data_IF_627342629525
#
_entry.id   IF_627342629525
#
_cell.length_a   1.000
_cell.length_b   1.000
_cell.length_c   1.000
_cell.angle_alpha   90.00
_cell.angle_beta   90.00
_cell.angle_gamma   90.00
#
_symmetry.space_group_name_H-M   'P 1'
#
loop_
_entity.id
_entity.type
_entity.pdbx_description
1 polymer ?
#
# COMPACT_ATOMS: atom_id res chain seq x y z
N UNK A 1 26.13 -0.87 -26.91
CA UNK A 1 26.44 1.14 -27.02
C UNK A 1 26.20 0.79 -25.25
N UNK A 2 25.61 -0.13 -24.51
CA UNK A 2 25.67 0.19 -22.69
C UNK A 2 27.14 -0.15 -22.59
N UNK A 3 27.43 -1.17 -23.18
CA UNK A 3 29.15 -1.53 -22.42
C UNK A 3 30.42 -0.66 -22.67
N UNK A 4 30.04 0.27 -23.66
CA UNK A 4 31.13 1.19 -23.85
C UNK A 4 31.45 2.42 -22.99
N UNK A 5 30.08 2.87 -22.44
CA UNK A 5 29.76 3.58 -20.92
C UNK A 5 30.10 3.32 -19.87
N UNK A 6 30.13 1.66 -19.38
CA UNK A 6 30.78 1.05 -18.21
C UNK A 6 31.62 1.11 -17.86
N UNK A 7 32.32 1.95 -17.31
CA UNK A 7 34.02 1.93 -17.67
C UNK A 7 34.25 1.00 -16.37
N UNK A 8 33.54 0.30 -15.76
CA UNK A 8 34.15 -0.91 -14.74
C UNK A 8 33.99 -2.33 -15.11
N UNK A 9 35.31 -3.13 -14.31
CA UNK A 9 34.72 -4.48 -14.99
C UNK A 9 33.72 -4.85 -14.58
N UNK A 10 33.39 -4.47 -12.79
CA UNK A 10 32.48 -5.18 -11.90
C UNK A 10 31.04 -4.72 -12.75
N UNK A 11 30.96 -3.47 -12.80
CA UNK A 11 29.23 -3.55 -13.15
C UNK A 11 29.06 -4.12 -14.93
N UNK A 12 30.20 -4.12 -15.68
CA UNK A 12 30.37 -5.02 -16.67
C UNK A 12 29.96 -6.50 -16.67
N UNK A 13 30.48 -7.09 -15.30
CA UNK A 13 30.36 -8.28 -14.74
C UNK A 13 28.71 -9.03 -14.40
N UNK A 14 28.08 -7.70 -13.68
CA UNK A 14 26.86 -8.01 -12.82
C UNK A 14 26.18 -7.52 -14.53
N UNK A 15 26.18 -6.68 -15.22
CA UNK A 15 25.01 -6.98 -16.73
C UNK A 15 25.97 -8.27 -17.54
N UNK A 16 26.23 -8.73 -17.23
CA UNK A 16 27.04 -10.16 -17.84
C UNK A 16 26.44 -11.00 -17.36
N UNK A 17 26.14 -11.07 -16.22
CA UNK A 17 25.78 -12.38 -15.14
C UNK A 17 24.22 -12.53 -15.37
N UNK A 18 23.26 -10.92 -15.76
CA UNK A 18 22.42 -10.98 -16.06
C UNK A 18 22.00 -12.06 -17.31
N UNK A 19 22.12 -13.07 -17.48
CA UNK A 19 22.01 -14.12 -18.95
C UNK A 19 20.56 -13.66 -19.68
N UNK A 20 20.28 -12.94 -20.25
CA UNK A 20 19.22 -12.59 -20.94
C UNK A 20 18.36 -11.19 -20.78
N UNK A 21 19.26 -10.63 -19.23
CA UNK A 21 18.13 -9.41 -18.94
C UNK A 21 18.45 -7.89 -19.39
N UNK A 22 17.71 -7.32 -18.94
CA UNK A 22 17.80 -5.73 -19.66
C UNK A 22 17.84 -4.99 -18.69
N UNK A 23 19.12 -3.90 -18.66
CA UNK A 23 19.26 -3.26 -17.21
C UNK A 23 19.05 -1.75 -18.10
N UNK A 24 18.75 -1.16 -16.83
CA UNK A 24 18.24 0.30 -16.64
C UNK A 24 19.34 0.82 -16.63
N UNK A 25 19.60 2.04 -16.93
CA UNK A 25 21.14 2.81 -16.60
C UNK A 25 20.19 4.26 -16.24
N UNK A 26 20.22 4.62 -15.19
CA UNK A 26 20.07 6.10 -14.96
C UNK A 26 21.11 7.20 -14.32
N UNK A 27 21.40 8.27 -15.49
CA UNK A 27 22.27 8.79 -15.20
C UNK A 27 22.39 10.09 -14.33
N UNK A 28 21.23 10.54 -14.01
CA UNK A 28 20.77 11.86 -13.16
C UNK A 28 18.87 11.77 -12.83
N UNK A 29 19.18 12.39 -12.00
CA UNK A 29 17.90 12.78 -11.83
C UNK A 29 17.28 14.04 -11.55
N UNK A 30 16.51 15.06 -12.27
CA UNK A 30 16.74 16.38 -12.64
C UNK A 30 15.19 16.36 -12.20
N UNK A 31 14.75 17.24 -10.23
CA UNK A 31 13.59 17.86 -10.27
C UNK A 31 13.47 19.59 -9.65
N UNK A 32 12.46 19.97 -10.09
CA UNK A 32 12.68 21.43 -9.68
C UNK A 32 12.36 21.68 -8.14
N UNK A 33 13.65 22.57 -7.67
CA UNK A 33 13.78 23.09 -6.63
C UNK A 33 12.08 23.70 -5.65
N UNK A 34 12.15 22.66 -4.23
CA UNK A 34 11.10 23.56 -3.73
C UNK A 34 10.27 22.34 -2.50
N UNK A 35 9.70 23.25 -1.43
CA UNK A 35 8.73 22.16 -0.71
C UNK A 35 8.65 20.83 -1.28
N UNK A 36 8.05 20.54 -2.47
CA UNK A 36 7.76 19.17 -3.21
C UNK A 36 8.68 18.66 -3.72
N UNK A 37 9.85 18.99 -4.10
CA UNK A 37 10.93 18.62 -4.18
C UNK A 37 11.09 17.04 -4.19
N UNK A 38 11.19 16.64 -3.08
CA UNK A 38 11.39 14.95 -2.66
C UNK A 38 9.90 14.49 -3.11
N UNK A 39 8.72 14.89 -3.00
CA UNK A 39 7.80 13.98 -3.59
C UNK A 39 7.67 13.83 -5.05
N UNK A 40 8.02 14.98 -5.95
CA UNK A 40 7.90 14.87 -7.45
C UNK A 40 9.39 14.23 -7.43
N UNK A 41 10.38 14.04 -6.94
CA UNK A 41 11.83 13.45 -7.22
C UNK A 41 11.37 11.46 -7.07
N UNK A 42 10.40 11.36 -6.15
CA UNK A 42 10.08 9.89 -5.32
C UNK A 42 8.71 9.33 -6.94
N UNK A 43 7.87 10.51 -6.94
CA UNK A 43 7.04 9.81 -8.17
C UNK A 43 7.75 9.70 -9.42
N UNK A 44 8.89 10.52 -9.95
CA UNK A 44 9.50 10.75 -11.10
C UNK A 44 10.37 9.00 -11.17
N UNK A 45 10.96 8.77 -10.33
CA UNK A 45 11.46 7.63 -10.15
C UNK A 45 11.01 6.36 -10.03
N UNK A 46 9.67 6.48 -9.29
CA UNK A 46 8.55 5.25 -9.00
C UNK A 46 8.09 5.32 -10.74
N UNK A 47 7.75 6.29 -11.26
CA UNK A 47 7.27 5.87 -12.38
C UNK A 47 8.54 5.09 -13.54
N UNK A 48 9.37 5.57 -13.32
CA UNK A 48 10.48 5.47 -14.57
C UNK A 48 10.68 3.82 -13.84
N UNK A 49 11.55 3.56 -12.78
CA UNK A 49 11.48 1.99 -12.65
C UNK A 49 9.73 1.27 -12.50
N UNK A 50 8.52 1.32 -12.19
CA UNK A 50 7.59 0.58 -13.06
C UNK A 50 7.01 0.44 -14.11
N UNK A 51 7.53 1.27 -14.99
CA UNK A 51 7.60 0.90 -16.78
C UNK A 51 9.12 -0.10 -16.97
N UNK A 52 9.92 0.10 -16.48
CA UNK A 52 11.05 -0.25 -16.58
C UNK A 52 10.94 -1.99 -16.23
N UNK A 53 10.53 -1.93 -14.64
CA UNK A 53 9.48 -3.97 -14.57
C UNK A 53 8.55 -4.19 -15.70
N UNK A 54 7.87 -3.17 -16.01
CA UNK A 54 6.71 -3.95 -17.01
C UNK A 54 6.69 -4.12 -18.29
N UNK A 55 8.60 -3.76 -18.94
CA UNK A 55 9.13 -4.32 -19.61
C UNK A 55 10.33 -5.31 -19.33
N UNK A 56 10.47 -6.02 -18.55
CA UNK A 56 10.91 -6.56 -17.71
C UNK A 56 12.52 -6.42 -17.58
N UNK A 57 13.14 -5.23 -17.84
CA UNK A 57 14.43 -4.85 -16.64
C UNK A 57 14.32 -5.60 -15.59
N UNK A 58 15.81 -6.54 -15.58
CA UNK A 58 16.37 -7.56 -14.64
C UNK A 58 17.02 -6.44 -13.54
N UNK A 59 17.71 -5.51 -13.88
CA UNK A 59 18.61 -4.67 -12.64
C UNK A 59 18.46 -2.82 -13.88
N UNK A 60 18.34 -2.40 -12.31
CA UNK A 60 18.67 -1.15 -12.33
C UNK A 60 20.18 -0.66 -11.82
N UNK A 61 20.70 0.61 -12.57
CA UNK A 61 22.13 0.94 -12.16
C UNK A 61 22.38 2.35 -12.34
N UNK A 62 22.22 2.83 -11.26
CA UNK A 62 22.87 4.87 -11.13
C UNK A 62 24.18 4.64 -11.44
N UNK A 63 24.41 5.65 -11.92
CA UNK A 63 25.81 6.33 -12.78
C UNK A 63 25.91 7.39 -13.18
N UNK A 64 26.33 8.50 -12.26
CA UNK A 64 26.03 9.83 -12.39
C UNK A 64 26.87 10.22 -13.41
N UNK A 65 26.50 10.99 -14.59
CA UNK A 65 27.35 11.62 -15.47
C UNK A 65 28.27 12.40 -14.37
N UNK A 66 29.50 13.16 -14.82
CA UNK A 66 30.17 13.90 -14.39
C UNK A 66 30.07 15.35 -14.15
N UNK A 67 29.52 15.99 -12.97
CA UNK A 67 29.42 16.85 -12.74
C UNK A 67 27.86 16.80 -12.09
N UNK A 68 26.78 16.03 -12.60
CA UNK A 68 25.81 15.64 -12.49
C UNK A 68 25.49 15.09 -11.16
N UNK A 69 26.14 14.63 -9.89
CA UNK A 69 26.04 13.54 -9.13
C UNK A 69 25.53 14.80 -7.60
N UNK A 70 24.13 14.55 -7.84
CA UNK A 70 23.34 15.30 -7.10
C UNK A 70 23.21 14.15 -5.11
N UNK A 71 23.80 14.87 -3.99
CA UNK A 71 23.84 13.74 -3.16
C UNK A 71 21.83 13.90 -3.01
N UNK A 72 20.79 14.49 -3.36
CA UNK A 72 19.46 14.36 -3.16
C UNK A 72 19.28 13.37 -4.11
N UNK A 73 19.76 13.42 -5.80
CA UNK A 73 19.33 11.99 -6.32
C UNK A 73 19.98 11.23 -5.63
N UNK A 74 21.37 10.86 -5.07
CA UNK A 74 21.69 9.75 -4.38
C UNK A 74 20.75 9.25 -3.18
N UNK A 75 20.63 9.79 -2.57
CA UNK A 75 19.59 9.25 -1.60
C UNK A 75 18.06 9.15 -2.05
N UNK A 76 17.50 9.88 -2.93
CA UNK A 76 16.41 8.87 -3.89
C UNK A 76 16.80 7.75 -4.23
N UNK A 77 17.57 7.89 -5.09
CA UNK A 77 18.16 6.01 -5.47
C UNK A 77 18.65 5.19 -3.82
N UNK A 78 18.94 5.81 -3.20
CA UNK A 78 19.18 4.52 -1.81
C UNK A 78 17.99 3.93 -1.69
N UNK A 79 17.45 5.25 -1.21
CA UNK A 79 15.73 5.21 -0.52
C UNK A 79 14.88 4.33 -1.68
N UNK A 80 15.04 3.56 -2.96
CA UNK A 80 14.54 2.43 -4.02
C UNK A 80 15.81 1.36 -3.52
N UNK A 81 16.47 0.93 -2.67
CA UNK A 81 16.89 -0.23 -2.45
C UNK A 81 18.06 -0.50 -3.52
N UNK A 82 18.93 0.84 -4.16
CA UNK A 82 19.86 0.77 -4.58
C UNK A 82 21.37 0.37 -3.51
N UNK A 83 21.79 -0.13 -4.03
CA UNK A 83 23.28 -0.34 -2.35
C UNK A 83 24.33 0.18 -3.45
N UNK A 84 25.29 0.23 -3.02
CA UNK A 84 27.14 0.55 -3.82
C UNK A 84 27.47 -0.79 -4.35
N UNK A 85 27.94 -0.13 -5.78
CA UNK A 85 28.81 -1.31 -6.35
C UNK A 85 30.44 -1.31 -5.73
N UNK A 86 30.58 -2.21 -5.73
CA UNK A 86 32.49 -2.85 -4.94
C UNK A 86 33.11 -2.20 -6.09
N UNK A 87 33.98 -0.88 -5.77
CA UNK A 87 35.28 -0.41 -6.59
C UNK A 87 34.70 0.59 -7.25
N UNK A 88 33.45 1.40 -7.32
CA UNK A 88 32.77 2.21 -7.61
C UNK A 88 32.44 2.91 -7.28
N UNK A 89 32.90 4.51 -7.06
CA UNK A 89 32.90 5.27 -5.66
C UNK A 89 31.09 5.80 -5.78
N UNK A 90 30.33 6.36 -6.97
CA UNK A 90 29.31 7.05 -7.19
C UNK A 90 28.32 6.30 -7.78
N UNK A 91 28.72 4.89 -8.17
CA UNK A 91 27.32 3.76 -8.36
C UNK A 91 26.96 2.83 -7.81
N UNK A 92 25.76 2.76 -8.10
CA UNK A 92 24.46 2.48 -7.25
C UNK A 92 23.80 1.16 -8.22
N UNK A 93 23.39 -0.09 -7.85
CA UNK A 93 22.95 -0.89 -8.01
C UNK A 93 21.37 -1.83 -7.67
N UNK A 94 20.59 -1.92 -8.18
CA UNK A 94 19.17 -3.25 -7.71
C UNK A 94 18.89 -3.81 -8.76
N UNK A 95 18.82 -5.01 -7.88
CA UNK A 95 17.82 -6.36 -8.29
C UNK A 95 16.61 -5.70 -8.53
N UNK A 96 15.74 -5.83 -9.95
CA UNK A 96 14.75 -5.39 -9.83
C UNK A 96 13.73 -6.51 -10.33
N UNK A 97 14.12 -7.70 -10.44
CA UNK A 97 13.33 -8.96 -10.80
C UNK A 97 11.93 -9.44 -10.06
N UNK A 98 12.71 -8.91 -8.62
CA UNK A 98 11.27 -9.12 -7.61
C UNK A 98 11.34 -8.25 -6.53
N UNK A 99 10.50 -7.09 -7.38
CA UNK A 99 10.73 -5.94 -5.85
C UNK A 99 10.06 -6.13 -4.67
N UNK A 100 10.20 -5.27 -3.79
CA UNK A 100 9.31 -5.19 -2.32
C UNK A 100 8.40 -3.83 -2.85
N UNK A 101 6.90 -3.87 -2.66
CA UNK A 101 6.21 -2.80 -2.72
C UNK A 101 5.66 -2.47 -1.60
N UNK A 102 5.82 -0.71 -1.39
CA UNK A 102 5.06 -0.04 -0.09
C UNK A 102 3.85 0.84 -0.92
N UNK A 103 2.75 0.05 -0.38
CA UNK A 103 1.45 1.06 -1.31
C UNK A 103 1.38 2.27 -0.04
N UNK A 104 1.87 3.04 -0.02
CA UNK A 104 1.40 4.37 1.10
C UNK A 104 0.21 4.79 0.58
N UNK A 105 -0.60 4.59 2.35
CA UNK A 105 -1.93 5.20 1.83
C UNK A 105 -2.24 5.65 3.19
N UNK A 106 -1.62 5.95 4.65
CA UNK A 106 -1.84 6.28 5.77
C UNK A 106 -2.93 7.35 5.65
N UNK A 107 -2.44 8.49 4.88
CA UNK A 107 -3.12 9.91 4.41
C UNK A 107 -4.58 9.05 4.29
N UNK A 108 -4.97 8.15 3.76
CA UNK A 108 -6.35 7.17 3.15
C UNK A 108 -6.83 6.90 4.67
N UNK A 109 -6.53 6.41 5.45
CA UNK A 109 -6.76 6.18 6.58
C UNK A 109 -7.09 7.42 7.75
N UNK A 110 -6.91 8.42 7.75
CA UNK A 110 -7.32 9.65 8.90
C UNK A 110 -8.17 10.34 7.82
N UNK A 111 -9.27 10.53 9.07
CA UNK A 111 -10.12 11.85 8.66
C UNK A 111 -9.73 13.37 8.27
N UNK A 112 -10.23 13.79 7.45
CA UNK A 112 -10.58 15.04 7.36
C UNK A 112 -11.36 15.75 8.73
N UNK A 113 -11.10 16.92 8.84
CA UNK A 113 -9.93 17.72 8.28
C UNK A 113 -8.48 17.27 9.11
N UNK A 114 -8.33 16.27 10.10
CA UNK A 114 -7.19 16.52 10.48
C UNK A 114 -6.18 15.74 9.57
N UNK A 115 -6.64 14.97 8.29
CA UNK A 115 -5.18 14.46 7.58
C UNK A 115 -4.46 15.65 6.97
N UNK A 116 -5.53 16.58 6.31
CA UNK A 116 -5.04 17.99 5.96
C UNK A 116 -3.99 19.00 6.66
N UNK A 117 -4.02 18.81 8.52
CA UNK A 117 -3.38 19.63 9.01
C UNK A 117 -1.79 19.36 8.84
N UNK A 118 -1.14 20.46 8.75
CA UNK A 118 0.48 21.09 8.87
C UNK A 118 1.36 19.66 9.46
N UNK A 119 1.00 19.53 10.66
CA UNK A 119 1.55 18.72 11.43
C UNK A 119 1.59 17.23 11.36
N UNK A 120 0.01 16.88 10.97
CA UNK A 120 -0.33 15.41 10.74
C UNK A 120 0.42 15.19 9.35
N UNK A 121 0.38 15.78 8.27
CA UNK A 121 1.11 15.72 7.11
C UNK A 121 2.32 15.65 7.20
N UNK A 122 3.13 16.19 8.34
CA UNK A 122 4.87 16.68 8.01
C UNK A 122 4.93 14.59 9.03
N UNK A 123 4.43 14.56 10.19
CA UNK A 123 4.57 12.92 10.60
C UNK A 123 4.91 12.32 9.76
N UNK A 124 3.50 11.96 9.18
CA UNK A 124 2.85 11.17 7.86
C UNK A 124 4.26 10.65 6.73
N UNK A 125 4.88 12.22 6.45
CA UNK A 125 6.13 12.31 5.12
C UNK A 125 7.19 11.83 6.07
N UNK A 126 7.34 11.76 7.31
CA UNK A 126 8.33 11.40 8.32
C UNK A 126 8.49 9.95 8.03
N UNK A 127 7.59 9.34 8.76
CA UNK A 127 7.22 7.95 8.84
C UNK A 127 7.24 7.56 7.51
N UNK A 128 7.00 8.07 6.37
CA UNK A 128 7.08 6.96 5.12
C UNK A 128 8.70 7.02 4.71
N UNK A 129 9.60 7.94 5.35
CA UNK A 129 10.89 8.28 4.76
C UNK A 129 11.41 7.06 5.69
N UNK A 130 11.29 6.66 6.89
CA UNK A 130 11.54 5.87 7.37
C UNK A 130 11.01 4.38 7.75
N UNK A 131 10.05 4.26 7.02
CA UNK A 131 9.25 2.87 6.58
C UNK A 131 10.01 2.58 5.52
N UNK A 132 10.42 3.08 4.25
CA UNK A 132 10.70 3.08 2.99
C UNK A 132 12.31 2.78 3.67
N UNK A 133 13.09 3.70 4.45
CA UNK A 133 14.82 2.78 4.83
C UNK A 133 14.65 1.45 5.28
N UNK A 134 13.70 1.61 6.35
CA UNK A 134 13.96 0.39 6.85
C UNK A 134 13.15 -0.98 5.95
N UNK A 135 12.67 -0.59 5.13
CA UNK A 135 12.26 -1.83 4.10
C UNK A 135 13.58 -2.24 3.13
N UNK A 136 14.67 -1.30 2.42
CA UNK A 136 15.59 -1.48 2.24
C UNK A 136 16.59 -2.85 2.89
N UNK A 137 16.58 -2.11 4.33
CA UNK A 137 17.37 -3.26 5.29
C UNK A 137 16.90 -4.48 5.28
N UNK A 138 15.59 -4.90 4.76
CA UNK A 138 15.10 -6.42 4.83
C UNK A 138 15.88 -7.37 3.99
N UNK A 139 16.13 -6.62 2.72
CA UNK A 139 16.61 -7.73 1.28
C UNK A 139 17.72 -6.60 0.64
N UNK A 140 19.09 -6.12 1.44
CA UNK A 140 19.93 -5.16 0.43
C UNK A 140 20.12 -5.16 -1.16
N UNK A 141 20.00 -4.49 -1.72
CA UNK A 141 19.96 -4.73 -3.22
C UNK A 141 18.97 -5.20 -3.55
N UNK A 142 17.74 -5.47 -3.25
CA UNK A 142 16.60 -5.07 -3.87
C UNK A 142 16.04 -4.21 -4.17
N UNK A 143 15.41 -4.00 -5.26
CA UNK A 143 14.24 -2.87 -5.56
C UNK A 143 12.94 -2.72 -4.44
N UNK A 144 13.44 -1.19 -4.00
CA UNK A 144 11.90 -1.01 -3.01
C UNK A 144 10.93 0.04 -3.90
N UNK A 145 9.97 -0.53 -4.21
CA UNK A 145 9.08 0.59 -4.94
C UNK A 145 8.00 1.34 -3.89
N UNK A 146 7.91 2.83 -3.55
CA UNK A 146 7.03 3.31 -2.70
C UNK A 146 6.05 4.32 -3.21
N UNK A 147 4.65 3.39 -3.34
CA UNK A 147 3.51 4.09 -4.13
C UNK A 147 2.42 4.58 -4.13
N UNK A 148 1.79 5.62 -4.49
CA UNK A 148 0.97 6.44 -3.34
C UNK A 148 -0.15 6.09 -3.92
N UNK A 149 -1.32 5.91 -2.71
CA UNK A 149 -2.63 5.13 -3.13
C UNK A 149 -3.22 6.62 -3.28
N UNK A 150 -2.85 7.89 -3.49
CA UNK A 150 -3.84 8.97 -3.70
C UNK A 150 -3.45 8.58 -5.40
N UNK A 151 -2.28 8.60 -6.04
CA UNK A 151 -1.79 8.83 -7.52
C UNK A 151 -2.74 7.35 -7.93
N UNK A 152 -2.86 6.19 -7.23
CA UNK A 152 -3.37 5.14 -7.90
C UNK A 152 -5.21 5.35 -7.57
N UNK A 153 -5.48 6.23 -7.05
CA UNK A 153 -7.20 6.58 -6.85
C UNK A 153 -7.31 7.26 -7.89
N UNK A 154 -6.43 8.32 -8.20
CA UNK A 154 -6.81 9.69 -9.48
C UNK A 154 -6.99 8.81 -10.85
N UNK A 155 -5.96 8.00 -10.90
CA UNK A 155 -5.93 7.75 -12.08
C UNK A 155 -6.69 6.18 -12.35
N UNK A 156 -7.56 5.53 -11.16
CA UNK A 156 -8.59 4.48 -11.37
C UNK A 156 -9.87 5.48 -11.86
N UNK A 157 -9.93 6.31 -10.78
CA UNK A 157 -11.03 7.30 -11.35
C UNK A 157 -11.00 7.88 -13.05
N UNK A 158 -10.03 8.02 -13.37
CA UNK A 158 -9.97 8.72 -14.97
C UNK A 158 -10.56 7.24 -15.66
N UNK A 159 -9.49 6.02 -15.35
CA UNK A 159 -9.93 5.07 -16.31
C UNK A 159 -11.20 4.50 -16.24
N UNK A 160 -11.80 4.27 -15.11
CA UNK A 160 -13.18 3.41 -14.99
C UNK A 160 -14.34 4.83 -15.47
N UNK A 161 -14.24 6.12 -15.48
CA UNK A 161 -15.02 7.28 -16.00
C UNK A 161 -14.55 6.79 -17.88
N UNK A 162 -13.74 7.04 -17.53
CA UNK A 162 -13.55 6.76 -19.55
C UNK A 162 -13.61 5.52 -20.09
N UNK A 163 -13.65 4.07 -19.53
CA UNK A 163 -14.13 2.93 -20.08
C UNK A 163 -15.74 3.15 -19.90
N UNK A 164 -16.29 4.15 -19.02
CA UNK A 164 -17.54 4.15 -18.97
C UNK A 164 -18.29 5.31 -19.81
N UNK A 165 -17.56 6.09 -20.48
CA UNK A 165 -17.67 6.69 -21.45
C UNK A 165 -18.49 8.23 -21.09
N UNK A 166 -17.83 8.50 -19.48
CA UNK A 166 -17.93 9.72 -19.13
C UNK A 166 -17.21 10.64 -18.71
N UNK A 167 -17.07 11.92 -18.56
CA UNK A 167 -16.24 12.52 -18.01
C UNK A 167 -15.86 12.01 -16.88
N UNK A 168 -14.84 12.47 -15.88
CA UNK A 168 -14.21 12.39 -14.58
C UNK A 168 -14.60 13.50 -13.94
N UNK A 169 -15.18 14.18 -14.41
CA UNK A 169 -15.28 15.65 -13.26
C UNK A 169 -17.25 15.18 -13.57
N UNK A 170 -18.00 15.65 -12.61
CA UNK A 170 -18.98 15.52 -12.20
C UNK A 170 -19.66 16.59 -13.62
N UNK A 171 -20.88 15.92 -14.03
CA UNK A 171 -21.71 17.15 -14.88
C UNK A 171 -23.16 17.33 -14.87
N UNK A 172 -23.72 18.43 -14.49
CA UNK A 172 -24.93 19.20 -14.53
C UNK A 172 -25.63 19.43 -16.01
N UNK A 173 -27.07 19.26 -15.83
CA UNK A 173 -27.52 17.57 -15.30
C UNK A 173 -26.78 16.28 -15.30
N UNK A 174 -26.08 15.63 -14.38
CA UNK A 174 -25.86 14.44 -14.14
C UNK A 174 -26.59 13.46 -15.17
N UNK A 175 -25.18 12.97 -16.17
CA UNK A 175 -25.71 11.74 -16.91
C UNK A 175 -25.12 10.77 -16.25
N UNK A 176 -25.22 9.74 -16.55
CA UNK A 176 -24.85 7.83 -16.28
C UNK A 176 -24.41 7.24 -17.17
N UNK A 177 -22.79 6.65 -17.09
CA UNK A 177 -22.44 5.72 -18.43
C UNK A 177 -23.34 4.37 -17.85
N UNK A 178 -22.80 3.62 -18.90
CA UNK A 178 -24.02 2.40 -18.97
C UNK A 178 -23.24 1.43 -17.79
N UNK A 179 -22.10 0.95 -17.20
CA UNK A 179 -21.71 0.62 -16.37
C UNK A 179 -21.96 0.81 -15.02
N UNK A 180 -21.72 -0.18 -13.96
CA UNK A 180 -21.73 -0.14 -12.43
C UNK A 180 -20.15 -0.35 -11.85
N UNK A 181 -19.58 0.73 -11.31
CA UNK A 181 -18.27 0.90 -10.65
C UNK A 181 -18.48 -0.35 -9.35
N UNK A 182 -18.40 -1.11 -8.82
CA UNK A 182 -17.72 -2.63 -8.25
C UNK A 182 -16.58 -2.23 -7.51
N UNK A 183 -16.62 -1.38 -6.24
CA UNK A 183 -14.80 -1.40 -5.47
C UNK A 183 -15.19 -2.96 -4.44
N UNK A 184 -14.25 -4.10 -4.87
CA UNK A 184 -14.67 -4.78 -4.29
C UNK A 184 -13.16 -5.17 -2.96
N UNK A 185 -12.47 -4.16 -3.04
CA UNK A 185 -10.92 -4.04 -2.23
C UNK A 185 -11.24 -2.92 -0.80
N UNK A 186 -9.64 -2.23 -0.94
CA UNK A 186 -9.53 -1.03 0.22
C UNK A 186 -9.70 0.20 -0.71
N UNK A 187 -9.63 0.08 -1.92
CA UNK A 187 -9.91 1.51 -2.66
C UNK A 187 -10.73 1.63 -3.30
N UNK A 188 -11.26 2.96 -3.16
CA UNK A 188 -12.33 3.59 -3.30
C UNK A 188 -13.73 3.27 -3.00
N UNK A 189 -12.80 2.73 -1.28
CA UNK A 189 -14.07 2.10 -0.59
C UNK A 189 -14.91 3.82 0.07
N UNK A 190 -16.28 3.39 -0.15
CA UNK A 190 -17.02 4.60 0.20
C UNK A 190 -16.70 5.98 -0.82
N UNK A 191 -16.59 6.23 -2.02
CA UNK A 191 -16.62 6.79 -2.62
C UNK A 191 -17.53 6.81 -4.03
N UNK A 192 -17.99 7.73 -4.09
CA UNK A 192 -18.77 7.86 -5.75
C UNK A 192 -18.18 8.13 -6.76
N UNK A 193 -17.62 7.26 -7.94
CA UNK A 193 -17.21 7.59 -9.23
C UNK A 193 -18.06 8.28 -9.80
N UNK A 194 -17.44 10.00 -10.41
CA UNK A 194 -18.20 10.92 -11.02
C UNK A 194 -19.48 10.10 -11.93
N UNK A 195 -20.19 10.42 -12.63
CA UNK A 195 -21.08 10.21 -13.21
C UNK A 195 -21.58 8.42 -13.79
N UNK A 196 -20.90 7.95 -12.64
CA UNK A 196 -20.83 6.53 -13.21
C UNK A 196 -21.54 6.33 -11.00
N UNK A 197 -22.58 4.79 -11.68
CA UNK A 197 -23.09 4.42 -10.70
C UNK A 197 -22.04 3.38 -10.12
N UNK A 198 -22.14 3.80 -8.92
CA UNK A 198 -21.07 2.94 -7.30
C UNK A 198 -21.62 2.10 -6.17
N UNK A 199 -21.50 0.77 -6.39
CA UNK A 199 -21.76 0.28 -4.83
C UNK A 199 -20.50 -0.35 -4.57
N UNK A 200 -20.33 -0.33 -3.58
CA UNK A 200 -18.82 -1.27 -2.98
C UNK A 200 -19.59 -2.50 -2.53
N UNK A 201 -18.88 -4.03 -3.00
CA UNK A 201 -18.66 -5.01 -1.77
C UNK A 201 -17.91 -4.59 -0.91
N UNK A 202 -18.56 -4.81 0.54
CA UNK A 202 -17.69 -4.66 1.26
C UNK A 202 -17.44 -6.17 2.24
N UNK A 203 -16.21 -6.40 1.61
CA UNK A 203 -15.09 -7.54 2.29
C UNK A 203 -14.12 -7.22 2.69
N UNK A 204 -14.25 -7.97 3.98
CA UNK A 204 -12.74 -8.18 4.65
C UNK A 204 -11.93 -9.09 4.52
N UNK A 205 -10.32 -9.09 5.11
CA UNK A 205 -9.86 -9.83 5.18
C UNK A 205 -9.45 -10.01 6.66
N UNK A 206 -10.41 -11.65 7.10
CA UNK A 206 -10.33 -12.04 8.72
C UNK A 206 -9.46 -12.96 8.85
N UNK A 207 -8.56 -12.68 10.18
CA UNK A 207 -7.57 -13.44 10.24
C UNK A 207 -8.10 -14.65 11.44
N UNK A 208 -7.68 -15.84 11.56
CA UNK A 208 -8.37 -16.54 12.49
C UNK A 208 -7.70 -16.16 13.72
N UNK A 209 -7.72 -16.31 14.96
CA UNK A 209 -7.55 -15.88 16.38
C UNK A 209 -5.76 -16.38 16.62
N UNK A 210 -5.50 -17.58 16.16
CA UNK A 210 -4.17 -17.74 15.74
C UNK A 210 -3.07 -17.61 14.74
N UNK A 211 -3.96 -16.10 14.03
CA UNK A 211 -3.29 -16.11 12.99
C UNK A 211 -2.89 -17.31 12.01
N UNK A 212 -3.26 -18.27 11.93
CA UNK A 212 -2.60 -19.48 10.57
C UNK A 212 -3.39 -19.08 9.74
N UNK A 213 -4.47 -18.85 9.32
CA UNK A 213 -5.02 -18.21 8.46
C UNK A 213 -5.81 -17.83 8.39
N UNK A 214 -6.08 -16.57 7.25
CA UNK A 214 -7.18 -15.56 6.83
C UNK A 214 -8.41 -16.31 6.09
N UNK A 215 -10.02 -15.49 6.02
CA UNK A 215 -10.42 -16.19 4.62
C UNK A 215 -10.98 -14.42 4.59
N UNK A 216 -11.78 -14.33 3.19
CA UNK A 216 -12.09 -13.05 2.44
C UNK A 216 -13.85 -13.42 2.96
N UNK A 217 -14.09 -12.34 4.14
CA UNK A 217 -15.86 -12.45 3.96
C UNK A 217 -16.21 -11.13 4.51
N UNK A 218 -17.56 -10.42 4.74
CA UNK A 218 -18.10 -9.37 4.83
C UNK A 218 -17.62 -8.62 5.80
N UNK A 219 -17.19 -7.41 5.71
CA UNK A 219 -16.75 -6.58 6.84
C UNK A 219 -17.87 -6.14 8.00
N UNK A 220 -17.70 -6.78 8.88
CA UNK A 220 -18.58 -6.19 10.12
C UNK A 220 -19.52 -5.24 10.07
N UNK A 221 -20.84 -5.79 10.53
CA UNK A 221 -21.52 -5.00 10.09
C UNK A 221 -22.30 -4.86 8.91
N UNK A 222 -21.82 -5.64 7.86
CA UNK A 222 -22.59 -5.56 6.93
C UNK A 222 -22.78 -6.81 6.18
N UNK A 223 -24.11 -6.81 5.19
CA UNK A 223 -25.15 -7.82 4.62
C UNK A 223 -24.02 -9.44 4.30
N UNK A 224 -23.90 -10.58 4.47
CA UNK A 224 -23.03 -11.62 3.61
C UNK A 224 -22.65 -10.88 2.25
N UNK A 225 -21.87 -12.07 1.97
CA UNK A 225 -21.24 -11.49 0.05
C UNK A 225 -22.21 -11.36 -0.69
N UNK A 226 -23.14 -13.24 -0.09
CA UNK A 226 -24.09 -13.28 -1.19
C UNK A 226 -25.36 -12.32 -1.79
N UNK A 227 -25.58 -11.82 -0.24
CA UNK A 227 -26.55 -10.46 -0.63
C UNK A 227 -26.19 -9.28 -0.98
N UNK A 228 -25.03 -9.18 -0.58
CA UNK A 228 -24.20 -8.00 -1.42
C UNK A 228 -24.22 -7.94 -3.23
N UNK A 229 -24.07 -9.25 -3.30
CA UNK A 229 -23.78 -9.66 -4.69
C UNK A 229 -25.37 -9.30 -5.48
N UNK A 230 -26.38 -10.61 -4.93
CA UNK A 230 -27.45 -9.86 -5.08
C UNK A 230 -28.09 -8.41 -5.55
N UNK A 231 -27.76 -7.92 -4.49
CA UNK A 231 -27.71 -6.06 -4.60
C UNK A 231 -26.87 -5.87 -6.00
N UNK A 232 -26.21 -5.88 -6.13
CA UNK A 232 -25.19 -5.66 -7.28
C UNK A 232 -25.83 -5.71 -8.25
N UNK A 233 -26.59 -7.26 -8.58
CA UNK A 233 -27.30 -7.90 -9.89
C UNK A 233 -28.62 -7.03 -10.12
N UNK A 234 -28.87 -6.54 -9.18
CA UNK A 234 -30.37 -5.84 -9.27
C UNK A 234 -30.43 -4.74 -10.04
N UNK A 235 -29.05 -3.97 -10.47
CA UNK A 235 -28.87 -2.73 -10.82
C UNK A 235 -29.17 -3.24 -12.58
N UNK A 236 -28.84 -4.58 -12.85
CA UNK A 236 -29.24 -4.80 -14.09
C UNK A 236 -28.07 -4.36 -15.36
N UNK A 237 -26.63 -4.23 -14.76
CA UNK A 237 -25.92 -3.29 -15.50
C UNK A 237 -24.82 -4.08 -15.44
N UNK A 238 -23.68 -3.99 -16.65
CA UNK A 238 -22.33 -4.69 -16.34
C UNK A 238 -21.52 -3.68 -15.67
N UNK A 239 -20.89 -5.17 -14.81
CA UNK A 239 -19.82 -4.44 -13.86
C UNK A 239 -18.53 -4.24 -14.18
N UNK A 240 -17.65 -2.76 -13.84
CA UNK A 240 -16.66 -3.04 -13.76
C UNK A 240 -16.08 -2.83 -12.24
N UNK A 241 -15.17 -3.95 -11.70
CA UNK A 241 -15.15 -4.78 -10.28
C UNK A 241 -13.14 -3.96 -10.37
N UNK A 242 -13.67 -3.08 -9.06
CA UNK A 242 -11.83 -2.70 -8.81
C UNK A 242 -11.52 -2.91 -7.23
N UNK A 243 -10.16 -3.05 -7.58
CA UNK A 243 -9.51 -3.28 -6.64
C UNK A 243 -8.29 -2.31 -6.47
N UNK A 244 -7.34 -2.30 -5.16
CA UNK A 244 -6.21 -1.58 -5.05
C UNK A 244 -4.96 -2.93 -5.87
N UNK A 245 -5.26 -4.08 -5.46
CA UNK A 245 -4.25 -5.18 -6.00
C UNK A 245 -4.43 -6.49 -6.41
N UNK A 246 -3.99 -6.87 -7.29
CA UNK A 246 -4.59 -8.15 -8.19
C UNK A 246 -3.00 -8.88 -7.91
N UNK A 247 -2.96 -9.99 -7.07
CA UNK A 247 -1.74 -10.86 -7.23
C UNK A 247 -2.22 -12.28 -6.85
N UNK A 248 -2.57 -13.04 -5.73
CA UNK A 248 -2.58 -14.35 -5.05
C UNK A 248 -4.67 -14.17 -5.75
N UNK A 249 -5.20 -13.15 -5.53
CA UNK A 249 -6.84 -13.29 -6.14
C UNK A 249 -7.57 -13.36 -5.15
N UNK A 250 -7.34 -13.86 -3.89
CA UNK A 250 -8.07 -14.52 -3.14
C UNK A 250 -9.29 -13.69 -2.47
N UNK A 251 -9.41 -12.59 -2.60
CA UNK A 251 -11.00 -11.76 -3.00
C UNK A 251 -11.33 -11.88 -4.27
N UNK A 252 -11.28 -12.12 -5.65
CA UNK A 252 -11.45 -12.40 -6.57
C UNK A 252 -11.84 -14.04 -6.67
N UNK A 253 -11.13 -14.56 -6.33
CA UNK A 253 -11.66 -16.28 -6.20
C UNK A 253 -12.83 -16.42 -5.30
N UNK A 254 -12.85 -15.35 -4.27
CA UNK A 254 -14.37 -15.63 -3.23
C UNK A 254 -15.49 -15.44 -3.64
N UNK A 255 -15.17 -14.36 -4.69
CA UNK A 255 -16.29 -13.63 -5.50
C UNK A 255 -16.66 -14.14 -6.43
N UNK A 256 -15.89 -14.42 -7.45
CA UNK A 256 -16.75 -15.38 -8.74
C UNK A 256 -17.42 -16.14 -9.01
N UNK A 257 -17.06 -16.95 -7.81
CA UNK A 257 -18.83 -17.82 -7.63
C UNK A 257 -19.90 -17.45 -7.39
N UNK A 258 -19.64 -16.31 -6.95
CA UNK A 258 -21.07 -15.71 -6.52
C UNK A 258 -21.75 -14.92 -7.57
N UNK A 259 -20.69 -13.80 -8.16
CA UNK A 259 -20.96 -13.06 -10.13
C UNK A 259 -21.89 -14.24 -10.76
N UNK A 260 -20.92 -15.34 -10.45
CA UNK A 260 -21.60 -16.99 -11.73
C UNK A 260 -23.04 -16.59 -11.60
N UNK A 261 -23.35 -17.52 -9.83
CA UNK A 261 -24.06 -18.17 -9.74
C UNK A 261 -25.70 -16.59 -9.93
N UNK A 262 -25.41 -15.73 -9.66
CA UNK A 262 -26.00 -14.41 -9.74
C UNK A 262 -26.20 -13.97 -11.27
N UNK A 263 -25.50 -14.89 -12.30
CA UNK A 263 -25.38 -14.03 -13.74
C UNK A 263 -25.24 -12.67 -14.00
N UNK A 264 -23.92 -12.36 -13.08
CA UNK A 264 -23.83 -10.43 -12.94
C UNK A 264 -22.79 -11.10 -13.79
N UNK A 265 -22.79 -9.86 -14.80
CA UNK A 265 -21.89 -9.49 -16.16
C UNK A 265 -21.06 -8.95 -15.99
N UNK A 266 -19.65 -9.18 -15.58
CA UNK A 266 -18.18 -8.73 -15.40
C UNK A 266 -17.90 -7.83 -17.00
N UNK A 267 -17.82 -6.76 -16.61
CA UNK A 267 -17.21 -5.87 -18.05
C UNK A 267 -15.78 -6.22 -18.08
N UNK A 268 -15.18 -5.70 -17.02
CA UNK A 268 -13.77 -5.65 -17.04
C UNK A 268 -13.39 -5.21 -15.06
N UNK A 269 -12.31 -6.13 -15.03
CA UNK A 269 -11.62 -5.81 -13.54
C UNK A 269 -10.45 -4.48 -13.86
N UNK A 270 -10.53 -3.67 -13.01
CA UNK A 270 -9.82 -3.03 -13.08
C UNK A 270 -8.81 -2.47 -11.61
N UNK A 271 -7.74 -2.91 -11.33
CA UNK A 271 -6.79 -2.41 -10.33
C UNK A 271 -5.33 -1.83 -10.57
N UNK A 272 -5.19 -1.16 -9.12
CA UNK A 272 -3.72 -0.16 -9.23
C UNK A 272 -2.70 -0.87 -9.09
N UNK A 273 -2.89 -2.39 -9.46
CA UNK A 273 -1.31 -2.60 -9.28
C UNK A 273 -1.88 -4.33 -9.38
N UNK A 274 -1.12 -4.56 -10.84
CA UNK A 274 -1.45 -6.48 -11.62
C UNK A 274 -0.39 -6.81 -11.72
N UNK A 275 -0.32 -8.37 -11.06
CA UNK A 275 1.48 -8.91 -11.05
C UNK A 275 1.01 -9.97 -12.48
N UNK A 276 2.11 -10.92 -12.65
CA UNK A 276 2.16 -11.79 -13.54
C UNK A 276 0.69 -12.71 -12.95
N UNK A 277 0.85 -13.41 -11.92
CA UNK A 277 -0.06 -14.52 -10.95
C UNK A 277 -1.33 -13.69 -11.13
N UNK A 278 -1.68 -12.34 -10.76
CA UNK A 278 -3.21 -11.98 -11.09
C UNK A 278 -3.52 -11.82 -12.38
N UNK A 279 -2.57 -11.97 -13.26
CA UNK A 279 -3.11 -11.32 -14.76
C UNK A 279 -3.44 -13.48 -14.68
N UNK A 280 -2.60 -14.59 -15.04
CA UNK A 280 -2.97 -15.63 -15.14
C UNK A 280 -4.32 -15.80 -14.67
N UNK A 281 -4.41 -15.46 -13.35
CA UNK A 281 -5.92 -15.84 -12.59
C UNK A 281 -7.14 -14.99 -13.65
N UNK A 282 -6.92 -14.08 -14.46
CA UNK A 282 -7.86 -13.22 -14.78
C UNK A 282 -7.78 -14.03 -16.20
N UNK A 283 -7.31 -14.40 -16.66
CA UNK A 283 -7.27 -15.78 -17.84
C UNK A 283 -8.07 -16.42 -17.39
N UNK A 284 -7.66 -17.03 -16.09
CA UNK A 284 -8.37 -18.21 -16.02
C UNK A 284 -9.53 -18.73 -15.71
N UNK A 285 -9.86 -17.00 -14.89
CA UNK A 285 -11.49 -17.02 -14.75
C UNK A 285 -12.11 -16.24 -16.13
N UNK A 286 -11.62 -15.94 -17.48
CA UNK A 286 -12.33 -15.42 -18.23
C UNK A 286 -12.52 -13.67 -18.22
N UNK A 287 -11.94 -12.76 -16.92
CA UNK A 287 -12.30 -11.94 -17.27
C UNK A 287 -11.27 -10.58 -17.47
N UNK A 288 -11.75 -9.74 -18.40
CA UNK A 288 -10.58 -8.87 -18.97
C UNK A 288 -9.82 -8.09 -17.49
N UNK A 289 -8.93 -8.03 -17.54
CA UNK A 289 -8.03 -6.85 -16.79
C UNK A 289 -7.57 -5.51 -17.51
N UNK A 290 -7.62 -5.09 -16.50
CA UNK A 290 -6.42 -3.84 -16.70
C UNK A 290 -5.95 -3.21 -15.58
N UNK A 291 -4.86 -2.33 -15.89
CA UNK A 291 -3.94 -2.11 -14.03
C UNK A 291 -3.10 -0.40 -14.20
N UNK A 292 -2.92 0.00 -13.64
CA UNK A 292 -2.45 1.46 -13.27
C UNK A 292 -0.87 0.83 -13.17
N UNK A 293 -0.59 -0.11 -13.04
CA UNK A 293 0.87 -0.66 -12.69
C UNK A 293 1.13 -2.32 -13.02
N UNK A 294 1.68 -2.46 -13.56
CA UNK A 294 2.13 -3.79 -14.31
C UNK A 294 3.49 -4.47 -13.56
N UNK A 295 3.42 -5.63 -12.57
CA UNK A 295 4.20 -5.78 -12.02
C UNK A 295 4.69 -7.22 -11.84
N UNK A 296 5.81 -7.52 -13.09
CA UNK A 296 5.63 -9.04 -13.77
C UNK A 296 5.74 -10.16 -11.92
N UNK A 297 6.58 -9.80 -11.15
CA UNK A 297 6.90 -10.31 -9.81
C UNK A 297 7.19 -9.38 -9.02
N UNK A 298 6.40 -10.44 -7.90
CA UNK A 298 6.72 -9.63 -6.60
C UNK A 298 7.32 -10.14 -5.65
N UNK A 299 8.32 -9.91 -4.86
CA UNK A 299 8.72 -10.36 -3.72
C UNK A 299 7.82 -10.07 -2.14
N UNK A 300 7.50 -9.06 -2.31
CA UNK A 300 6.56 -8.44 -1.07
C UNK A 300 5.78 -7.62 -1.08
N UNK A 301 4.87 -7.17 -0.85
CA UNK A 301 3.43 -6.27 -0.54
C UNK A 301 3.50 -5.86 0.86
N UNK A 302 3.49 -4.38 0.98
CA UNK A 302 3.03 -3.92 2.53
C UNK A 302 2.39 -2.82 2.01
N UNK A 303 1.50 -2.58 3.36
CA UNK A 303 0.42 -1.46 3.13
C UNK A 303 0.64 -0.67 4.32
N UNK A 304 1.18 0.12 4.27
CA UNK A 304 1.40 1.06 5.51
C UNK A 304 0.68 1.58 6.58
N UNK A 305 -0.25 1.66 6.04
CA UNK A 305 -1.50 1.58 7.52
C UNK A 305 -1.52 0.62 7.83
N UNK A 306 -1.66 -0.97 7.24
CA UNK A 306 -1.39 -2.29 7.78
C UNK A 306 -0.28 -2.45 8.80
N UNK A 307 1.05 -1.54 8.92
CA UNK A 307 1.86 -1.62 9.99
C UNK A 307 1.90 -0.91 10.78
N UNK A 308 0.72 -0.01 10.60
CA UNK A 308 0.61 1.12 12.05
C UNK A 308 -0.73 0.45 13.17
N UNK A 309 0.03 0.21 13.81
CA UNK A 309 -1.38 -0.32 15.32
C UNK A 309 -1.84 1.27 15.83
N UNK A 310 -3.50 1.41 16.02
CA UNK A 310 -4.05 1.87 16.32
C UNK A 310 -4.88 2.94 15.08
N UNK A 311 -3.93 2.81 13.98
CA UNK A 311 -4.35 3.75 12.70
C UNK A 311 -4.76 2.54 11.27
N UNK A 312 -4.44 1.48 11.81
CA UNK A 312 -4.73 0.32 10.64
C UNK A 312 -4.51 -1.15 11.18
N UNK A 313 -4.28 -2.29 10.58
CA UNK A 313 -4.48 -3.36 10.75
C UNK A 313 -4.64 -4.16 9.72
N UNK A 314 -4.71 -5.86 10.28
CA UNK A 314 -5.93 -6.78 9.51
C UNK A 314 -6.80 -6.71 10.73
N UNK A 315 -8.27 -7.20 10.30
CA UNK A 315 -8.88 -7.89 11.40
C UNK A 315 -9.03 -9.37 11.80
N UNK A 316 -8.94 -9.62 12.93
CA UNK A 316 -8.78 -10.96 13.80
C UNK A 316 -10.30 -10.95 14.62
N UNK A 317 -10.69 -12.44 14.15
CA UNK A 317 -11.45 -13.01 14.58
C UNK A 317 -11.76 -12.89 16.02
N UNK A 318 -12.70 -12.38 16.60
CA UNK A 318 -13.02 -12.94 18.31
C UNK A 318 -14.56 -12.43 18.32
N UNK A 319 -15.20 -13.41 19.26
CA UNK A 319 -16.24 -13.27 19.87
C UNK A 319 -16.67 -11.86 20.52
N UNK A 320 -17.45 -11.13 19.94
CA UNK A 320 -17.40 -10.16 20.76
C UNK A 320 -16.70 -8.95 19.44
N UNK A 321 -17.69 -7.43 20.03
CA UNK A 321 -16.73 -6.06 19.69
C UNK A 321 -16.33 -5.88 21.02
N UNK A 322 -14.76 -5.20 21.14
CA UNK A 322 -14.37 -4.61 22.21
C UNK A 322 -14.87 -3.58 22.87
N UNK A 323 -14.97 -3.19 23.46
CA UNK A 323 -15.49 -1.85 24.37
C UNK A 323 -14.91 -0.59 23.50
N UNK A 324 -16.26 0.44 23.25
CA UNK A 324 -16.43 1.27 22.28
C UNK A 324 -16.63 0.85 21.04
N UNK A 325 -16.59 -0.09 20.17
CA UNK A 325 -16.76 -0.58 18.97
C UNK A 325 -15.35 -0.14 18.24
N UNK A 326 -14.28 -0.68 18.61
CA UNK A 326 -13.18 -0.96 18.46
C UNK A 326 -12.81 -2.61 17.63
N UNK A 327 -12.55 -2.68 16.52
CA UNK A 327 -12.69 -4.10 15.75
C UNK A 327 -10.97 -4.59 16.21
N UNK A 328 -10.54 -5.82 16.94
CA UNK A 328 -9.37 -6.31 17.18
C UNK A 328 -8.68 -6.83 15.57
N UNK A 329 -7.87 -6.29 15.64
CA UNK A 329 -7.02 -6.02 14.58
C UNK A 329 -5.54 -6.61 15.01
N UNK A 330 -4.85 -7.19 13.97
CA UNK A 330 -3.47 -7.51 13.58
C UNK A 330 -2.31 -6.94 13.23
N UNK A 331 -1.60 -6.20 13.54
CA UNK A 331 -0.18 -5.92 12.61
C UNK A 331 0.76 -6.82 12.57
N UNK A 332 0.96 -7.18 11.55
CA UNK A 332 2.80 -7.77 11.33
C UNK A 332 3.75 -7.65 11.64
N UNK A 333 4.01 -6.95 13.00
CA UNK A 333 5.18 -6.61 13.17
C UNK A 333 5.05 -7.07 14.70
N UNK A 334 6.27 -7.61 15.09
CA UNK A 334 6.71 -7.39 16.92
C UNK A 334 6.26 -6.45 17.49
N UNK A 335 5.86 -6.05 18.47
CA UNK A 335 5.64 -7.45 19.24
C UNK A 335 3.92 -8.03 19.26
N UNK A 336 3.45 -7.71 18.81
CA UNK A 336 2.01 -8.29 17.98
C UNK A 336 1.95 -9.59 17.00
N UNK A 337 2.88 -9.91 16.33
CA UNK A 337 2.83 -11.06 15.47
C UNK A 337 4.29 -10.86 14.84
N UNK A 338 4.94 -12.60 14.61
CA UNK A 338 6.09 -12.67 13.56
C UNK A 338 5.74 -12.27 12.27
N UNK A 339 6.44 -11.43 11.51
CA UNK A 339 6.01 -11.37 9.93
C UNK A 339 6.77 -12.58 9.50
N UNK A 340 5.86 -12.58 8.32
CA UNK A 340 6.12 -14.08 7.27
C UNK A 340 7.56 -13.44 5.96
N UNK A 341 8.45 -13.14 7.21
CA UNK A 341 9.44 -12.58 5.49
C UNK A 341 10.60 -13.92 5.75
N UNK A 342 10.43 -14.98 5.35
CA UNK A 342 11.42 -16.18 4.92
C UNK A 342 13.08 -15.36 4.60
N UNK A 343 14.00 -15.79 4.88
CA UNK A 343 15.40 -15.23 4.60
C UNK A 343 15.60 -13.73 5.28
N UNK A 344 15.15 -13.10 5.68
CA UNK A 344 15.30 -11.94 6.45
C UNK A 344 15.75 -12.15 7.83
N UNK A 345 16.71 -11.55 8.33
CA UNK A 345 17.86 -11.32 9.68
C UNK A 345 16.55 -10.71 10.59
N UNK A 346 16.96 -11.22 11.62
CA UNK A 346 15.63 -11.47 12.94
C UNK A 346 16.52 -9.93 13.40
N UNK A 347 17.40 -9.30 13.42
CA UNK A 347 17.73 -7.99 13.59
C UNK A 347 16.95 -7.00 12.60
N UNK A 348 16.71 -7.24 11.40
CA UNK A 348 16.31 -6.15 10.60
C UNK A 348 14.42 -6.43 10.07
N UNK A 349 14.03 -7.72 10.73
CA UNK A 349 12.65 -7.76 11.19
C UNK A 349 12.64 -7.07 12.24
N UNK A 350 13.60 -6.77 13.77
CA UNK A 350 13.03 -5.98 14.91
C UNK A 350 13.52 -4.78 14.38
N UNK A 351 13.83 -3.53 13.61
CA UNK A 351 14.19 -2.83 12.96
C UNK A 351 13.16 -2.63 12.17
N UNK A 352 12.20 -2.91 11.50
CA UNK A 352 11.41 -2.68 10.92
C UNK A 352 10.43 -2.37 12.17
N UNK A 353 10.35 -3.59 12.82
CA UNK A 353 8.84 -3.44 13.80
C UNK A 353 8.76 -2.28 14.78
N UNK A 354 10.13 -2.01 15.14
CA UNK A 354 10.70 -0.87 15.86
C UNK A 354 10.50 0.73 15.12
N UNK A 355 10.48 0.52 13.80
CA UNK A 355 10.63 1.99 12.92
C UNK A 355 8.63 1.72 12.85
N UNK A 356 8.02 0.72 12.70
CA UNK A 356 6.59 0.81 12.54
C UNK A 356 5.66 1.46 13.86
N UNK A 357 6.43 0.84 15.20
CA UNK A 357 6.12 1.26 16.08
C UNK A 357 5.99 2.78 16.76
N UNK A 358 7.39 3.42 16.28
CA UNK A 358 7.67 4.90 16.47
C UNK A 358 6.79 5.57 15.29
N UNK A 359 7.05 5.40 14.32
CA UNK A 359 6.33 5.76 13.05
C UNK A 359 4.24 6.08 13.42
N UNK A 360 4.12 4.97 14.07
CA UNK A 360 2.78 5.25 14.24
C UNK A 360 1.95 5.89 15.96
N UNK A 361 3.26 5.63 16.89
CA UNK A 361 3.18 6.48 17.92
C UNK A 361 3.12 8.04 17.34
N UNK A 362 3.61 8.41 16.62
CA UNK A 362 4.96 10.17 16.17
C UNK A 362 3.48 10.67 15.55
N UNK A 363 2.73 9.69 14.32
CA UNK A 363 1.59 9.98 13.99
C UNK A 363 0.78 10.37 14.69
N UNK A 364 0.17 9.54 15.84
CA UNK A 364 -1.18 9.58 16.87
C UNK A 364 -0.45 10.75 17.59
N UNK A 365 0.83 11.16 18.22
CA UNK A 365 0.83 11.94 18.54
C UNK A 365 0.27 13.79 17.69
N UNK A 366 0.66 13.81 17.11
CA UNK A 366 0.23 14.65 15.93
C UNK A 366 -0.83 14.86 15.88
N UNK A 367 -1.88 14.12 15.77
CA UNK A 367 -3.11 13.61 15.58
C UNK A 367 -4.46 13.99 16.98
N UNK A 368 -3.26 13.78 18.04
CA UNK A 368 -3.85 14.54 19.47
C UNK A 368 -3.66 15.70 19.34
N UNK A 369 -2.53 16.22 18.94
CA UNK A 369 -2.12 17.22 19.24
C UNK A 369 -3.60 18.16 18.32
N UNK A 370 -3.80 17.74 17.57
CA UNK A 370 -4.35 18.46 16.40
C UNK A 370 -5.77 18.65 16.57
N UNK A 371 -6.21 17.05 17.29
CA UNK A 371 -7.71 17.00 17.54
C UNK A 371 -8.02 17.82 19.00
N UNK A 372 -6.64 17.99 19.70
CA UNK A 372 -7.36 19.06 21.09
C UNK A 372 -7.41 20.25 20.44
N UNK A 373 -6.54 21.05 19.13
CA UNK A 373 -6.52 22.15 18.80
C UNK A 373 -8.12 22.24 18.38
N UNK A 374 -8.30 21.46 17.65
CA UNK A 374 -9.62 21.73 16.80
C UNK A 374 -11.21 21.67 17.38
N UNK A 375 -11.10 20.48 18.82
CA UNK A 375 -12.63 20.72 19.19
C UNK A 375 -12.05 20.33 20.72
N UNK A 376 -11.17 21.09 21.50
CA UNK A 376 -10.85 21.26 22.63
C UNK A 376 -11.34 19.82 23.57
N UNK A 377 -11.16 18.77 22.83
CA UNK A 377 -10.71 17.58 23.70
C UNK A 377 -10.11 16.83 23.45
N UNK A 378 -9.36 15.63 24.19
CA UNK A 378 -8.63 14.48 23.95
C UNK A 378 -9.23 13.95 23.26
N UNK A 379 -8.48 13.16 22.42
CA UNK A 379 -8.32 11.97 21.50
C UNK A 379 -7.78 10.58 22.26
N UNK A 380 -9.00 10.11 22.88
CA UNK A 380 -8.98 9.00 23.36
C UNK A 380 -9.53 7.88 22.52
N UNK A 381 -9.23 6.38 23.03
CA UNK A 381 -9.32 4.99 22.29
C UNK A 381 -10.86 5.21 22.04
N UNK A 382 -11.64 5.80 23.20
CA UNK A 382 -13.30 5.70 22.93
C UNK A 382 -13.63 6.25 21.66
N UNK A 383 -12.77 8.01 21.21
CA UNK A 383 -12.70 8.64 20.21
C UNK A 383 -11.75 8.10 19.19
N UNK A 384 -11.33 7.36 18.99
CA UNK A 384 -10.67 6.78 17.74
C UNK A 384 -11.29 7.09 16.74
N UNK A 385 -12.50 6.97 16.64
CA UNK A 385 -13.11 6.89 15.17
C UNK A 385 -13.48 8.47 15.01
N UNK A 386 -13.01 9.14 15.33
CA UNK A 386 -13.49 10.51 14.88
C UNK A 386 -12.10 10.78 14.13
N UNK A 387 -10.85 10.26 14.58
CA UNK A 387 -9.82 10.85 13.69
C UNK A 387 -9.56 9.77 12.70
N UNK A 388 -9.48 8.86 12.85
CA UNK A 388 -9.32 7.44 12.06
C UNK A 388 -10.60 6.97 11.35
N UNK A 389 -10.36 6.39 10.19
CA UNK A 389 -11.67 6.19 9.17
C UNK A 389 -12.45 5.00 9.63
N UNK A 390 -11.44 3.87 9.77
CA UNK A 390 -11.34 2.26 10.30
C UNK A 390 -11.13 2.35 11.59
N UNK A 391 -11.52 2.04 12.94
CA UNK A 391 -10.63 2.54 14.14
C UNK A 391 -10.52 1.25 14.62
N UNK A 392 -9.00 0.33 14.60
CA UNK A 392 -8.59 -0.80 14.67
C UNK A 392 -8.11 -0.56 15.90
N UNK A 393 -8.15 -1.88 16.90
CA UNK A 393 -7.04 -1.41 18.04
C UNK A 393 -6.48 -3.29 18.37
N UNK A 394 -4.84 -3.37 18.46
CA UNK A 394 -4.34 -4.51 18.30
C UNK A 394 -4.83 -5.64 19.07
N UNK A 395 -4.97 -7.41 18.58
CA UNK A 395 -5.08 -7.85 19.47
C UNK A 395 -4.16 -8.25 19.94
N UNK A 396 -4.09 -8.59 21.57
CA UNK A 396 -3.32 -9.17 22.07
C UNK A 396 -3.44 -10.52 23.29
N UNK A 397 -4.90 -11.08 22.75
CA UNK A 397 -5.04 -11.81 23.42
C UNK A 397 -6.54 -11.68 24.51
N UNK A 398 -7.12 -12.77 24.51
CA UNK A 398 -8.37 -12.38 25.52
C UNK A 398 -8.32 -12.04 26.30
N UNK A 399 -7.30 -11.63 27.52
CA UNK A 399 -7.56 -11.65 28.84
C UNK A 399 -6.86 -10.04 28.75
N UNK A 400 -6.45 -9.13 27.52
CA UNK A 400 -6.18 -7.57 27.21
C UNK A 400 -7.49 -6.90 27.13
N UNK A 401 -7.49 -5.82 28.47
CA UNK A 401 -8.19 -4.94 28.25
C UNK A 401 -7.42 -3.01 27.79
N UNK A 402 -8.35 -2.78 26.64
CA UNK A 402 -8.05 -1.41 26.86
C UNK A 402 -8.89 -0.28 27.47
N UNK A 403 -8.24 0.31 28.16
CA UNK A 403 -8.95 1.39 29.06
C UNK A 403 -9.09 2.76 27.73
N UNK A 404 -10.47 3.05 27.37
CA UNK A 404 -10.81 3.70 26.46
C UNK A 404 -10.69 5.37 26.38
N UNK A 405 -10.33 5.36 27.97
CA UNK A 405 -10.21 6.87 28.12
C UNK A 405 -8.85 7.60 27.88
N UNK A 406 -7.62 6.72 27.71
CA UNK A 406 -6.34 6.81 27.41
C UNK A 406 -6.11 6.97 25.98
N UNK A 407 -5.06 7.92 25.67
CA UNK A 407 -4.68 7.86 24.31
C UNK A 407 -3.91 6.57 23.79
N UNK A 408 -4.00 6.68 22.32
CA UNK A 408 -3.37 5.34 21.38
C UNK A 408 -1.83 5.42 21.38
N UNK A 409 -1.38 6.31 21.89
CA UNK A 409 -0.08 7.08 21.58
C UNK A 409 0.65 5.87 22.80
N UNK A 410 -0.11 6.21 24.29
CA UNK A 410 0.42 6.25 25.34
C UNK A 410 0.58 4.15 25.93
N UNK A 411 -0.08 3.56 24.65
CA UNK A 411 0.00 1.96 24.68
C UNK A 411 1.06 1.78 23.45
N UNK A 412 1.28 2.70 22.46
CA UNK A 412 2.53 2.59 22.14
C UNK A 412 3.85 2.90 22.32
N UNK A 413 3.97 3.55 23.40
CA UNK A 413 5.18 4.37 24.20
C UNK A 413 5.27 2.49 25.25
N UNK A 414 4.50 1.82 25.48
CA UNK A 414 4.41 0.46 26.24
C UNK A 414 4.54 -0.39 25.68
N UNK A 415 4.79 -0.51 23.93
CA UNK A 415 4.80 -1.67 23.48
C UNK A 415 6.31 -1.58 22.64
N UNK A 416 6.97 -0.26 22.50
CA UNK A 416 8.45 0.08 21.86
C UNK A 416 9.00 -0.25 23.01
N UNK A 417 8.53 0.19 24.66
CA UNK A 417 9.95 -0.49 25.50
C UNK A 417 9.57 -2.06 25.62
N UNK A 418 8.34 -2.94 25.64
CA UNK A 418 8.30 -3.92 25.39
C UNK A 418 9.85 -4.46 24.40
N UNK A 419 9.50 -3.70 23.05
CA UNK A 419 10.15 -4.66 21.99
C UNK A 419 11.59 -4.23 22.27
N UNK A 420 11.98 -3.17 22.56
CA UNK A 420 13.45 -3.14 23.03
C UNK A 420 13.87 -3.82 24.01
N UNK A 421 12.89 -4.24 25.02
CA UNK A 421 13.07 -5.33 26.11
C UNK A 421 13.88 -6.95 25.57
N UNK A 422 13.04 -7.36 24.20
CA UNK A 422 13.37 -8.19 23.52
C UNK A 422 14.51 -8.46 22.65
N UNK A 423 15.27 -7.60 22.88
CA UNK A 423 16.73 -7.31 22.16
C UNK A 423 17.85 -7.75 23.02
#
# INVERSE_FOLDING_TARGET
>A
MLYARLKSPQLTGLVRQSTGGRALLISGVLVPRGDQQEEFGQLLLTEVLTLALSREYAYGLYCPLEGAASAFARQLILRQGFVPVAGEKDALAADMRRPLVLNRNVDTAIKQPLASRPAVAAAGSAARIRLQEALTGLYPGNLVLSLSAGVIYHRLLQRITARNGVPAEPLVPRQLGPDICVPYGKILRGVTVPNTVTKTLRTDKVYEPDLSAYSIEAYPGYSPLPDQVRTIRAFDRPVILVDDMLHDGKRIRRLAPLLEQTHTRVDQVLVGYLTGMGRDLMEQLGYPVDSIYYLPNLRRWFVESTLYPFIGGDTVRRTGLLPGGLQPSVNRILPYASPELPDVDSRAVWQLSLCCLENARDILLALEAEYRSLYARNLTLARLGEAVILPLCPDKGPCMTYDLTRAASTYLDGDIEQLRRMR
#
